data_IF_390043509780
#
_entry.id   IF_390043509780
#
_cell.length_a   1.000
_cell.length_b   1.000
_cell.length_c   1.000
_cell.angle_alpha   90.00
_cell.angle_beta   90.00
_cell.angle_gamma   90.00
#
_symmetry.space_group_name_H-M   'P 1'
#
loop_
_entity.id
_entity.type
_entity.pdbx_description
1 polymer ?
#
# COMPACT_ATOMS: atom_id res chain seq x y z
N UNK A 1 -10.99 12.39 -28.06
CA UNK A 1 -9.15 12.28 -28.17
C UNK A 1 -8.85 13.65 -28.45
N UNK A 2 -7.65 13.74 -28.18
CA UNK A 2 -7.28 15.23 -28.57
C UNK A 2 -5.71 15.26 -28.83
N UNK A 3 -4.40 16.49 -29.11
CA UNK A 3 -3.42 16.14 -29.22
C UNK A 3 -2.52 16.79 -28.00
N UNK A 4 -1.31 16.37 -27.59
CA UNK A 4 -1.00 16.74 -26.74
C UNK A 4 0.36 17.70 -27.04
N UNK A 5 0.56 18.82 -26.39
CA UNK A 5 1.92 19.52 -27.04
C UNK A 5 3.26 18.74 -27.15
N UNK A 6 3.15 17.47 -27.15
CA UNK A 6 4.52 16.65 -27.70
C UNK A 6 3.93 15.79 -28.93
N UNK A 7 2.56 16.42 -29.22
CA UNK A 7 2.16 15.97 -30.52
C UNK A 7 1.70 14.40 -30.39
N UNK A 8 1.59 13.86 -29.43
CA UNK A 8 0.84 12.53 -28.92
C UNK A 8 -0.63 12.66 -29.31
N UNK A 9 -1.40 11.26 -29.91
CA UNK A 9 -2.74 11.54 -29.48
C UNK A 9 -2.96 11.04 -28.35
N UNK A 10 -3.86 12.04 -27.09
CA UNK A 10 -4.26 11.43 -26.13
C UNK A 10 -5.45 11.10 -25.86
N UNK A 11 -6.12 9.89 -25.93
CA UNK A 11 -7.40 9.56 -25.72
C UNK A 11 -7.96 9.73 -24.63
N UNK A 12 -8.95 10.62 -24.15
CA UNK A 12 -9.82 11.29 -23.10
C UNK A 12 -10.82 9.85 -22.72
N UNK A 13 -10.66 9.10 -21.19
CA UNK A 13 -11.37 8.33 -21.13
C UNK A 13 -12.00 8.57 -19.67
N UNK A 14 -11.61 9.31 -18.94
CA UNK A 14 -12.27 9.47 -17.94
C UNK A 14 -13.18 10.93 -18.00
N UNK A 15 -14.21 11.06 -18.29
CA UNK A 15 -15.63 12.37 -18.51
C UNK A 15 -15.76 12.98 -17.56
N UNK A 16 -15.34 12.28 -16.52
CA UNK A 16 -15.39 13.26 -15.52
C UNK A 16 -14.72 14.52 -14.88
N UNK A 17 -13.45 14.15 -15.26
CA UNK A 17 -12.52 15.34 -15.53
C UNK A 17 -12.77 16.91 -16.43
N UNK A 18 -13.03 17.52 -15.43
CA UNK A 18 -12.85 18.90 -15.76
C UNK A 18 -12.23 19.30 -17.03
N UNK A 19 -12.87 20.16 -18.06
CA UNK A 19 -12.06 20.57 -19.29
C UNK A 19 -10.25 21.54 -19.08
N UNK A 20 -10.41 22.13 -17.96
CA UNK A 20 -9.50 22.76 -17.12
C UNK A 20 -8.49 21.96 -16.94
N UNK A 21 -8.57 20.84 -16.68
CA UNK A 21 -7.71 19.63 -16.02
C UNK A 21 -6.88 19.42 -17.32
N UNK A 22 -7.12 19.91 -18.38
CA UNK A 22 -6.55 19.54 -19.86
C UNK A 22 -5.02 20.61 -20.42
N UNK A 23 -4.45 19.89 -19.26
CA UNK A 23 -3.26 21.31 -19.23
C UNK A 23 -2.30 21.57 -20.22
N UNK A 24 -2.68 20.14 -21.41
CA UNK A 24 -1.78 19.95 -22.15
C UNK A 24 -1.90 20.02 -23.55
N UNK A 25 -2.98 20.62 -23.88
CA UNK A 25 -3.39 20.65 -25.13
C UNK A 25 -3.14 21.67 -26.06
N UNK A 26 -2.45 20.82 -27.22
CA UNK A 26 -1.96 21.30 -27.97
C UNK A 26 -2.88 22.66 -28.92
N UNK A 27 -4.41 22.14 -29.59
CA UNK A 27 -5.23 23.03 -29.60
C UNK A 27 -6.40 23.06 -28.86
N UNK A 28 -7.23 23.90 -28.66
CA UNK A 28 -8.61 23.35 -27.79
C UNK A 28 -9.62 22.66 -28.93
N UNK A 29 -9.20 21.31 -29.48
CA UNK A 29 -9.93 20.14 -30.60
C UNK A 29 -10.06 19.29 -29.41
N UNK A 30 -11.19 18.71 -29.57
CA UNK A 30 -11.65 17.19 -29.31
C UNK A 30 -12.12 16.78 -30.69
N UNK A 31 -12.03 16.23 -30.54
CA UNK A 31 -12.15 14.77 -31.38
C UNK A 31 -13.23 13.51 -30.91
N UNK A 32 -14.31 13.50 -31.10
CA UNK A 32 -14.83 12.22 -31.10
C UNK A 32 -14.53 11.06 -31.81
N UNK A 33 -14.36 9.82 -31.14
CA UNK A 33 -13.58 8.51 -31.60
C UNK A 33 -14.16 7.21 -30.90
N UNK A 34 -14.55 6.16 -31.53
CA UNK A 34 -14.78 4.98 -30.97
C UNK A 34 -13.52 4.81 -29.91
N UNK A 35 -13.80 4.47 -28.94
CA UNK A 35 -12.87 3.84 -27.85
C UNK A 35 -12.32 2.35 -28.23
N UNK A 36 -10.99 2.95 -28.50
CA UNK A 36 -9.82 1.33 -29.47
C UNK A 36 -9.29 0.81 -27.64
N UNK A 37 -9.40 -0.49 -27.81
CA UNK A 37 -8.69 -1.28 -26.77
C UNK A 37 -9.43 -1.58 -25.04
N UNK A 38 -9.12 -1.87 -24.94
CA UNK A 38 -9.27 -2.51 -23.02
C UNK A 38 -9.18 -0.66 -22.29
N UNK A 39 -10.31 -0.19 -22.33
CA UNK A 39 -10.09 1.28 -21.77
C UNK A 39 -9.80 1.02 -20.16
N UNK A 40 -10.05 0.06 -19.24
CA UNK A 40 -9.19 0.30 -17.79
C UNK A 40 -7.51 -0.30 -17.96
N UNK A 41 -7.03 -0.85 -18.84
CA UNK A 41 -5.69 -0.59 -19.12
C UNK A 41 -5.44 0.83 -19.84
N UNK A 42 -6.17 1.45 -20.53
CA UNK A 42 -5.92 2.69 -21.27
C UNK A 42 -5.87 3.85 -20.26
N UNK A 43 -6.84 3.66 -19.43
CA UNK A 43 -7.01 4.56 -17.96
C UNK A 43 -5.56 4.11 -17.15
N UNK A 44 -5.52 3.04 -16.54
CA UNK A 44 -4.01 2.80 -15.78
C UNK A 44 -2.70 3.18 -16.73
N UNK A 45 -2.74 3.19 -17.50
CA UNK A 45 -1.47 3.55 -18.37
C UNK A 45 -1.57 5.10 -18.36
N UNK A 46 -2.51 5.93 -18.42
CA UNK A 46 -2.40 7.25 -18.34
C UNK A 46 -2.47 7.35 -17.25
N UNK A 47 -2.53 7.40 -16.22
CA UNK A 47 -2.51 7.53 -14.96
C UNK A 47 -0.70 7.24 -14.84
N UNK A 48 -0.47 6.50 -14.83
CA UNK A 48 1.15 5.76 -14.22
C UNK A 48 2.09 6.33 -14.91
N UNK A 49 1.55 6.61 -16.44
CA UNK A 49 2.80 7.86 -17.58
C UNK A 49 2.58 9.23 -16.89
N UNK A 50 1.25 9.79 -16.27
CA UNK A 50 1.21 11.19 -15.82
C UNK A 50 2.44 11.39 -14.42
N UNK A 51 2.05 10.29 -13.56
CA UNK A 51 2.82 10.09 -12.58
C UNK A 51 4.56 10.08 -12.92
N UNK A 52 4.56 9.21 -13.74
CA UNK A 52 5.96 9.06 -14.15
C UNK A 52 6.94 10.58 -14.87
N UNK A 53 5.41 11.54 -15.09
CA UNK A 53 6.51 12.15 -16.42
C UNK A 53 6.81 11.68 -17.89
N UNK A 54 6.41 10.18 -18.06
CA UNK A 54 6.82 10.08 -19.48
C UNK A 54 5.68 8.89 -19.83
N UNK A 55 5.26 9.05 -21.01
CA UNK A 55 4.28 8.19 -22.02
C UNK A 55 4.89 6.71 -22.19
N UNK A 56 3.93 5.47 -21.16
CA UNK A 56 4.08 4.23 -21.30
C UNK A 56 4.52 3.74 -22.68
N UNK A 57 3.89 4.28 -23.46
CA UNK A 57 4.36 3.93 -24.92
C UNK A 57 5.98 4.50 -25.90
N UNK A 58 6.37 5.43 -25.35
CA UNK A 58 7.27 5.97 -25.10
C UNK A 58 8.80 4.86 -24.34
N UNK A 59 8.13 4.65 -23.70
CA UNK A 59 9.02 3.23 -22.47
C UNK A 59 8.82 2.23 -23.29
N UNK A 60 8.14 1.88 -24.25
CA UNK A 60 7.54 0.53 -24.76
C UNK A 60 8.25 0.54 -25.76
N UNK A 61 8.23 1.69 -26.72
CA UNK A 61 9.36 1.97 -27.96
C UNK A 61 11.26 1.74 -27.73
N UNK A 62 11.37 1.41 -26.75
CA UNK A 62 12.79 1.67 -25.71
C UNK A 62 12.60 0.14 -25.07
N UNK A 63 12.29 -0.76 -25.06
CA UNK A 63 12.59 -1.75 -24.51
C UNK A 63 12.53 -2.82 -24.78
N UNK A 64 14.08 -3.49 -25.06
CA UNK A 64 14.78 -4.42 -25.21
C UNK A 64 14.14 -5.39 -24.70
N UNK A 65 14.62 -7.09 -25.41
CA UNK A 65 14.25 -8.21 -24.83
C UNK A 65 14.87 -8.37 -23.19
N UNK A 66 15.90 -7.98 -22.81
CA UNK A 66 15.96 -7.77 -21.48
C UNK A 66 15.41 -7.27 -20.53
N UNK A 67 15.07 -6.36 -20.87
CA UNK A 67 13.71 -4.77 -20.00
C UNK A 67 12.26 -5.82 -20.30
N UNK A 68 12.11 -6.33 -20.94
CA UNK A 68 10.71 -7.33 -21.50
C UNK A 68 11.09 -8.49 -20.51
N UNK A 69 12.05 -8.93 -20.31
CA UNK A 69 11.76 -9.97 -19.37
C UNK A 69 12.11 -9.63 -17.72
N UNK A 70 12.80 -8.03 -17.45
CA UNK A 70 13.18 -7.81 -16.18
C UNK A 70 11.42 -7.37 -15.95
N UNK A 71 10.54 -6.63 -16.38
CA UNK A 71 9.15 -6.32 -16.29
C UNK A 71 8.45 -7.04 -16.41
N UNK A 72 8.66 -8.52 -16.32
CA UNK A 72 7.56 -9.85 -16.61
C UNK A 72 7.70 -9.80 -14.60
N UNK A 73 9.03 -9.99 -14.82
CA UNK A 73 9.64 -10.32 -13.04
C UNK A 73 9.17 -9.29 -12.14
N UNK A 74 8.96 -8.35 -12.71
CA UNK A 74 9.01 -7.42 -11.62
C UNK A 74 7.30 -7.48 -11.34
N UNK A 75 6.80 -7.72 -12.15
CA UNK A 75 5.27 -7.77 -12.10
C UNK A 75 4.86 -9.28 -11.42
N UNK A 76 5.76 -10.02 -11.27
CA UNK A 76 5.75 -11.38 -10.19
C UNK A 76 6.25 -10.85 -8.58
N UNK A 77 7.24 -9.87 -8.81
CA UNK A 77 7.16 -9.37 -7.53
C UNK A 77 6.28 -8.08 -7.02
N UNK A 78 5.71 -8.06 -7.64
CA UNK A 78 4.37 -6.87 -7.44
C UNK A 78 3.21 -7.76 -6.96
N UNK A 79 2.72 -9.07 -7.93
CA UNK A 79 1.84 -10.11 -6.87
C UNK A 79 1.81 -10.86 -6.04
N UNK A 80 3.68 -10.85 -5.49
CA UNK A 80 3.64 -11.39 -4.28
C UNK A 80 3.85 -10.38 -3.45
N UNK A 81 3.77 -9.28 -3.38
CA UNK A 81 4.16 -7.81 -2.72
C UNK A 81 2.53 -7.88 -2.41
N UNK A 82 1.40 -8.24 -3.34
CA UNK A 82 -0.23 -7.81 -3.11
C UNK A 82 -0.59 -9.25 -2.04
N UNK A 83 0.15 -10.44 -2.52
CA UNK A 83 -0.23 -11.14 -1.66
C UNK A 83 0.40 -10.86 -0.10
N UNK A 84 1.30 -10.50 0.18
CA UNK A 84 2.04 -10.25 1.42
C UNK A 84 1.46 -9.25 1.99
N UNK A 85 1.10 -8.15 1.31
CA UNK A 85 0.17 -6.82 2.03
C UNK A 85 -0.62 -7.55 2.88
N UNK A 86 -0.20 -7.13 4.41
CA UNK A 86 -1.33 -7.33 5.46
C UNK A 86 -2.50 -6.12 4.97
N UNK A 87 -3.61 -6.87 5.36
CA UNK A 87 -4.81 -6.30 5.53
C UNK A 87 -5.53 -5.71 6.51
N UNK A 88 -5.50 -6.20 7.54
CA UNK A 88 -5.91 -6.02 8.82
C UNK A 88 -5.14 -6.15 10.06
N UNK A 89 -5.59 -5.40 11.11
CA UNK A 89 -5.14 -5.37 12.45
C UNK A 89 -3.90 -4.43 12.14
N UNK A 90 -2.58 -4.92 12.64
CA UNK A 90 -1.39 -3.90 12.82
C UNK A 90 -0.43 -3.99 11.85
N UNK A 91 -0.69 -4.81 10.58
CA UNK A 91 -0.52 -5.33 9.44
C UNK A 91 -0.95 -4.54 7.99
N UNK A 92 -1.73 -3.96 8.63
CA UNK A 92 -2.51 -2.94 7.35
C UNK A 92 -1.32 -2.09 6.53
N UNK A 93 -1.07 -2.11 5.03
CA UNK A 93 -0.64 -1.83 4.27
C UNK A 93 -0.45 -0.15 4.48
N UNK A 94 -1.83 0.13 4.82
CA UNK A 94 -2.08 1.68 5.18
C UNK A 94 -1.74 2.55 6.54
N UNK A 95 -0.79 1.36 7.10
CA UNK A 95 -0.41 2.09 8.45
C UNK A 95 1.05 1.62 8.32
N UNK A 96 1.89 2.46 7.84
CA UNK A 96 3.62 1.92 7.70
C UNK A 96 3.98 2.16 8.98
N UNK A 97 4.18 1.40 9.98
CA UNK A 97 4.68 1.34 11.21
C UNK A 97 5.68 2.45 11.25
N UNK A 98 4.81 3.45 11.96
CA UNK A 98 6.25 4.55 12.78
C UNK A 98 7.52 3.73 12.97
N UNK A 99 8.86 4.13 12.55
CA UNK A 99 10.21 3.63 12.50
C UNK A 99 10.23 3.43 14.32
N UNK A 100 9.81 1.97 14.47
CA UNK A 100 10.91 1.43 15.47
C UNK A 100 11.91 1.58 15.65
N UNK A 101 12.66 2.30 17.08
CA UNK A 101 13.97 2.10 17.46
C UNK A 101 14.98 1.00 16.99
N UNK A 102 14.23 -0.26 17.62
CA UNK A 102 15.04 -1.44 17.13
C UNK A 102 15.31 -2.15 16.10
N UNK A 103 14.05 -1.57 15.11
CA UNK A 103 14.53 -1.75 13.27
C UNK A 103 15.32 -1.45 12.99
N UNK A 104 16.32 -0.72 13.18
CA UNK A 104 17.89 -0.07 12.80
C UNK A 104 18.72 -0.57 12.93
N UNK A 105 18.80 -1.71 13.58
CA UNK A 105 19.84 -2.89 13.89
C UNK A 105 19.46 -4.20 13.20
N UNK A 106 19.62 -4.28 12.20
CA UNK A 106 19.17 -5.48 11.50
C UNK A 106 20.53 -6.82 11.77
N UNK A 107 20.55 -8.06 11.94
CA UNK A 107 21.40 -8.76 12.44
C UNK A 107 22.22 -9.41 11.73
N UNK A 108 22.43 -8.74 10.41
CA UNK A 108 22.85 -8.99 8.59
C UNK A 108 24.07 -8.55 8.55
N UNK A 109 24.65 -7.59 9.44
CA UNK A 109 25.97 -6.59 9.02
C UNK A 109 27.03 -7.42 9.82
N UNK A 110 27.45 -7.99 8.92
CA UNK A 110 28.39 -8.93 8.98
C UNK A 110 29.64 -8.53 9.90
N UNK A 111 29.45 -8.71 11.12
CA UNK A 111 30.42 -8.46 11.93
C UNK A 111 31.75 -8.63 12.23
N UNK A 112 32.63 -8.41 10.42
CA UNK A 112 34.12 -9.19 10.39
C UNK A 112 34.85 -7.79 9.81
N UNK A 113 34.04 -6.26 9.57
CA UNK A 113 34.98 -5.47 9.21
C UNK A 113 34.65 -4.17 10.26
N UNK A 114 34.50 -3.98 10.76
CA UNK A 114 34.35 -2.86 12.36
C UNK A 114 35.56 -3.29 13.16
N UNK A 115 37.01 -3.22 12.75
CA UNK A 115 38.13 -2.95 13.99
C UNK A 115 37.57 -2.79 15.95
N UNK A 116 38.29 -3.56 16.29
CA UNK A 116 38.05 -3.46 17.83
C UNK A 116 37.35 -1.95 18.19
N UNK A 117 35.68 -2.04 18.54
CA UNK A 117 35.14 -0.96 19.09
C UNK A 117 35.51 -0.94 19.94
N UNK A 118 35.79 -0.01 21.09
CA UNK A 118 35.38 0.14 22.33
C UNK A 118 34.31 -0.72 22.65
N UNK A 119 34.20 -1.57 23.88
CA UNK A 119 32.59 -2.46 24.52
C UNK A 119 31.54 -1.22 24.41
N UNK A 120 31.90 0.20 25.28
CA UNK A 120 31.19 0.96 25.20
C UNK A 120 30.76 1.66 23.84
N UNK A 121 31.57 1.34 22.53
CA UNK A 121 30.62 2.22 21.78
C UNK A 121 29.94 1.17 20.47
N UNK A 122 29.47 -0.08 21.02
CA UNK A 122 28.68 -0.88 20.58
C UNK A 122 26.68 -0.58 20.15
N UNK A 123 26.47 -0.59 19.39
CA UNK A 123 25.47 0.23 18.76
C UNK A 123 24.13 -0.76 20.11
N UNK A 124 24.23 -1.79 20.51
CA UNK A 124 22.93 -2.11 21.59
C UNK A 124 23.39 -1.61 22.96
N UNK A 125 24.89 -0.81 23.55
CA UNK A 125 24.84 -0.32 24.56
C UNK A 125 24.73 1.30 24.49
N UNK A 126 25.06 1.92 23.41
CA UNK A 126 24.38 3.41 23.17
C UNK A 126 23.16 3.53 23.39
N UNK A 127 22.07 2.48 23.06
CA UNK A 127 20.43 2.41 23.41
C UNK A 127 20.27 2.14 24.98
N UNK A 128 21.29 1.08 25.31
CA UNK A 128 21.05 1.04 26.49
C UNK A 128 20.88 1.97 27.38
N UNK A 129 22.23 2.87 27.36
CA UNK A 129 22.38 4.22 27.91
C UNK A 129 21.36 4.97 28.05
N UNK A 130 20.87 5.47 26.44
CA UNK A 130 19.80 6.54 25.85
C UNK A 130 19.08 6.11 26.60
N UNK A 131 18.27 4.72 26.68
CA UNK A 131 16.70 4.31 27.24
C UNK A 131 17.30 4.64 28.86
N UNK A 132 17.92 4.42 29.53
CA UNK A 132 18.52 4.72 31.27
C UNK A 132 18.45 6.21 31.38
N UNK A 133 18.74 6.93 30.46
CA UNK A 133 18.84 8.84 30.73
C UNK A 133 17.38 9.03 30.30
N UNK A 134 16.73 8.23 29.32
CA UNK A 134 14.89 8.52 29.13
C UNK A 134 14.33 8.23 30.41
N UNK A 135 14.81 7.22 30.98
CA UNK A 135 14.13 6.53 32.02
C UNK A 135 14.21 7.61 33.30
N UNK A 136 15.19 8.17 33.23
CA UNK A 136 15.71 9.06 34.75
C UNK A 136 14.85 10.78 34.39
N UNK A 137 14.66 11.03 33.23
CA UNK A 137 14.22 12.20 32.85
C UNK A 137 12.97 11.75 32.82
N UNK A 138 12.23 11.15 32.48
CA UNK A 138 10.27 10.48 32.91
C UNK A 138 10.25 10.51 34.32
N UNK A 139 11.26 10.10 35.35
CA UNK A 139 10.75 9.97 36.97
C UNK A 139 11.15 11.32 37.12
N UNK A 140 12.02 12.37 36.98
CA UNK A 140 12.10 13.68 36.82
C UNK A 140 10.86 14.45 36.90
N UNK A 141 10.21 14.18 35.59
CA UNK A 141 9.29 15.02 35.38
C UNK A 141 7.99 14.91 35.45
N UNK A 142 7.66 14.00 36.05
CA UNK A 142 6.63 13.05 36.19
C UNK A 142 5.04 12.73 34.79
N UNK A 143 6.29 11.99 33.81
CA UNK A 143 6.03 11.69 32.88
C UNK A 143 4.84 10.78 32.67
N UNK A 144 3.92 11.18 31.57
CA UNK A 144 2.45 11.36 31.51
C UNK A 144 2.36 11.06 29.79
N UNK A 145 1.48 10.94 29.58
CA UNK A 145 0.23 10.47 28.08
C UNK A 145 -0.56 11.24 28.55
N UNK A 146 -0.97 12.13 26.98
CA UNK A 146 -2.38 12.66 27.23
C UNK A 146 -2.93 12.10 26.07
N UNK A 147 -4.43 11.45 26.13
CA UNK A 147 -4.77 10.22 25.26
C UNK A 147 -6.28 11.48 25.40
N UNK A 148 -6.97 11.39 24.26
CA UNK A 148 -8.06 12.40 23.73
C UNK A 148 -8.65 11.36 23.19
N UNK A 149 -10.37 11.49 23.53
CA UNK A 149 -11.56 10.97 23.23
C UNK A 149 -12.74 11.53 21.87
N UNK A 150 -12.29 11.31 21.02
CA UNK A 150 -13.81 12.00 20.23
C UNK A 150 -15.05 11.69 20.33
N UNK A 151 -15.94 12.67 20.22
CA UNK A 151 -17.12 12.29 20.31
C UNK A 151 -18.05 12.74 18.89
N UNK A 152 -19.11 11.97 18.55
CA UNK A 152 -19.45 12.70 17.04
C UNK A 152 -20.17 14.16 17.13
N UNK A 153 -19.89 15.12 16.44
CA UNK A 153 -20.41 16.20 16.75
C UNK A 153 -21.80 16.28 16.71
N UNK A 154 -23.13 16.76 18.09
CA UNK A 154 -24.15 16.98 16.78
C UNK A 154 -24.35 18.02 16.53
N UNK A 155 -23.43 19.15 16.07
CA UNK A 155 -23.52 20.65 16.01
C UNK A 155 -23.96 20.74 14.24
N UNK A 156 -23.41 19.57 13.06
CA UNK A 156 -23.81 19.82 12.18
C UNK A 156 -24.27 18.79 11.35
N UNK A 157 -25.78 18.47 11.31
CA UNK A 157 -26.44 17.62 10.84
C UNK A 157 -26.05 17.65 8.91
N UNK A 158 -25.83 18.62 8.32
CA UNK A 158 -25.57 18.66 7.19
C UNK A 158 -24.75 18.33 6.20
N UNK A 159 -24.90 17.50 5.57
CA UNK A 159 -23.79 17.03 4.34
C UNK A 159 -23.05 15.84 4.97
N UNK A 160 -23.02 14.51 5.14
CA UNK A 160 -21.50 13.34 4.78
C UNK A 160 -20.82 13.59 5.36
N UNK A 161 -20.37 14.30 6.42
CA UNK A 161 -18.80 14.02 7.45
C UNK A 161 -19.32 14.49 8.82
N UNK A 162 -19.25 13.37 9.51
CA UNK A 162 -19.58 13.69 10.65
C UNK A 162 -18.62 14.37 11.68
N UNK A 163 -18.06 15.33 11.62
CA UNK A 163 -17.41 16.36 12.79
C UNK A 163 -17.06 15.61 13.81
N UNK A 164 -16.03 15.41 14.31
CA UNK A 164 -15.72 14.19 15.23
C UNK A 164 -14.92 15.63 16.70
N UNK A 165 -15.74 15.85 17.57
CA UNK A 165 -15.17 16.69 18.57
C UNK A 165 -14.35 15.96 19.79
N UNK A 166 -12.48 16.59 19.43
CA UNK A 166 -12.05 15.63 20.97
C UNK A 166 -12.39 16.54 22.13
N UNK A 167 -13.58 16.34 22.57
CA UNK A 167 -13.60 17.14 23.82
C UNK A 167 -12.77 16.72 25.19
N UNK A 168 -12.55 15.05 25.19
CA UNK A 168 -12.45 14.23 26.51
C UNK A 168 -10.92 14.07 26.22
N UNK A 169 -10.12 14.12 27.49
CA UNK A 169 -8.92 14.20 27.61
C UNK A 169 -8.61 13.53 28.74
N UNK A 170 -7.87 12.44 28.68
CA UNK A 170 -7.17 11.80 30.62
C UNK A 170 -5.45 11.54 30.53
N UNK A 171 -4.88 11.84 31.46
CA UNK A 171 -3.40 11.99 31.66
C UNK A 171 -2.99 10.17 31.91
N UNK A 172 -2.42 9.33 31.04
CA UNK A 172 -2.02 8.11 31.55
C UNK A 172 -0.55 7.99 32.32
N UNK A 173 -0.62 7.52 33.11
CA UNK A 173 1.07 7.64 34.00
C UNK A 173 1.79 6.53 33.91
N UNK A 174 2.65 6.17 34.15
CA UNK A 174 3.74 5.08 34.24
C UNK A 174 3.66 4.39 33.18
N UNK A 175 3.66 5.06 32.22
CA UNK A 175 4.18 4.55 30.40
C UNK A 175 5.59 4.19 30.63
N UNK A 176 6.26 3.80 31.53
CA UNK A 176 7.69 3.16 30.89
C UNK A 176 7.16 1.64 30.95
N UNK A 177 7.40 0.98 30.18
CA UNK A 177 7.58 -0.27 29.66
C UNK A 177 6.04 -0.77 29.31
N UNK A 178 5.23 0.35 29.20
CA UNK A 178 3.64 0.35 28.86
C UNK A 178 3.08 0.19 27.63
N UNK A 179 2.73 -0.98 27.05
CA UNK A 179 2.40 -1.20 25.52
C UNK A 179 0.98 -0.37 25.03
N UNK A 180 0.72 0.10 24.21
CA UNK A 180 -0.37 0.26 23.74
C UNK A 180 -0.90 -0.07 23.99
N UNK A 181 -1.72 -1.39 24.00
CA UNK A 181 -2.83 -1.89 24.89
C UNK A 181 -3.06 -1.37 26.31
N UNK A 182 -2.18 -1.47 27.06
CA UNK A 182 -2.46 -0.94 28.43
C UNK A 182 -2.79 0.40 28.62
N UNK A 183 -2.13 1.16 27.81
CA UNK A 183 -2.62 3.00 27.42
C UNK A 183 -3.90 2.84 27.40
N UNK A 184 -4.57 2.15 26.16
CA UNK A 184 -5.72 2.45 25.76
C UNK A 184 -7.07 1.63 26.98
N UNK A 185 -6.02 0.81 27.52
CA UNK A 185 -7.51 -0.14 28.62
C UNK A 185 -7.29 0.88 29.73
N UNK A 186 -6.10 1.25 30.05
CA UNK A 186 -5.99 2.39 31.38
C UNK A 186 -7.23 3.92 30.78
N UNK A 187 -6.78 4.01 29.85
CA UNK A 187 -7.43 5.33 28.96
C UNK A 187 -9.04 5.02 29.25
N UNK A 188 -9.45 4.01 28.49
CA UNK A 188 -10.50 3.82 28.54
C UNK A 188 -11.63 3.81 29.52
N UNK A 189 -11.00 2.99 30.45
CA UNK A 189 -11.41 2.86 32.33
C UNK A 189 -11.52 4.32 32.24
N UNK A 190 -10.81 5.33 32.52
CA UNK A 190 -10.37 6.26 32.78
C UNK A 190 -11.90 7.52 32.17
N UNK A 191 -12.14 7.59 30.68
CA UNK A 191 -13.00 7.97 30.14
C UNK A 191 -14.79 7.17 30.80
N UNK A 192 -14.69 6.02 31.02
CA UNK A 192 -15.93 5.26 31.72
C UNK A 192 -16.09 6.18 32.97
N UNK A 193 -15.28 6.09 33.90
CA UNK A 193 -15.36 6.16 35.30
C UNK A 193 -15.36 7.77 35.00
N UNK A 194 -14.45 8.72 34.99
CA UNK A 194 -14.41 9.95 35.09
C UNK A 194 -15.43 10.65 34.33
N UNK A 195 -15.45 10.22 33.38
CA UNK A 195 -16.75 11.07 32.28
C UNK A 195 -18.00 10.40 31.85
N UNK A 196 -18.00 9.50 32.35
CA UNK A 196 -19.42 8.08 32.38
C UNK A 196 -19.74 7.79 31.31
N UNK A 197 -18.61 8.06 30.16
CA UNK A 197 -18.41 8.12 28.83
C UNK A 197 -19.30 6.38 28.99
N UNK A 198 -20.51 6.38 27.80
CA UNK A 198 -21.44 4.52 27.35
C UNK A 198 -20.15 4.01 26.28
N UNK A 199 -19.18 3.42 26.83
CA UNK A 199 -17.62 2.66 25.87
C UNK A 199 -17.94 1.77 25.72
N UNK A 200 -18.75 0.66 25.19
CA UNK A 200 -19.28 -0.75 24.81
C UNK A 200 -17.72 -1.25 24.65
N UNK A 201 -17.43 -1.12 23.61
CA UNK A 201 -16.58 -1.86 22.88
C UNK A 201 -15.35 -2.15 23.88
N UNK A 202 -14.44 -3.32 23.50
CA UNK A 202 -12.98 -3.92 24.32
C UNK A 202 -11.85 -2.78 23.62
N UNK A 203 -10.78 -2.40 24.48
CA UNK A 203 -9.89 -1.67 24.34
C UNK A 203 -9.14 -2.37 22.57
N UNK A 204 -9.26 -3.53 22.57
CA UNK A 204 -9.11 -4.79 21.57
C UNK A 204 -9.71 -3.88 20.07
N UNK A 205 -10.75 -3.01 20.30
CA UNK A 205 -11.23 -2.91 19.26
C UNK A 205 -10.98 -1.06 18.71
N UNK A 206 -10.12 -0.48 19.79
CA UNK A 206 -9.16 0.62 19.91
C UNK A 206 -8.00 0.79 19.24
N UNK A 207 -7.36 1.97 18.55
CA UNK A 207 -6.23 1.84 17.65
C UNK A 207 -5.77 3.50 18.01
N UNK A 208 -4.62 3.54 18.77
CA UNK A 208 -4.02 4.74 18.89
C UNK A 208 -3.41 5.80 17.82
N UNK A 209 -3.88 6.60 18.02
CA UNK A 209 -3.29 7.83 16.59
C UNK A 209 -2.45 8.96 17.13
N UNK A 210 -1.34 9.49 16.53
CA UNK A 210 -0.44 10.40 16.79
C UNK A 210 -1.55 12.02 16.58
N UNK A 211 -1.98 12.79 17.85
CA UNK A 211 -2.69 14.04 17.48
C UNK A 211 -1.80 14.55 16.18
N UNK A 212 -3.18 14.90 15.61
CA UNK A 212 -2.24 15.99 13.78
C UNK A 212 -1.71 15.06 12.81
N UNK A 213 -1.91 14.06 13.09
CA UNK A 213 -1.13 12.78 11.86
C UNK A 213 -1.98 11.93 11.83
N UNK A 214 -1.93 11.43 10.61
CA UNK A 214 -2.55 10.15 10.05
C UNK A 214 -1.92 8.84 10.42
N UNK A 215 -0.67 8.52 11.58
CA UNK A 215 0.07 7.67 11.84
C UNK A 215 -0.78 7.31 13.01
N UNK A 216 -0.40 5.71 13.25
CA UNK A 216 -1.09 5.02 14.13
C UNK A 216 0.16 4.16 14.67
N UNK A 217 -0.49 3.94 15.94
CA UNK A 217 0.48 3.25 16.49
C UNK A 217 -0.14 1.66 16.62
N UNK A 218 0.13 0.98 15.78
CA UNK A 218 -0.26 -0.37 15.21
C UNK A 218 0.38 -1.93 16.32
N UNK A 219 1.49 -1.60 17.05
CA UNK A 219 1.63 -3.02 17.29
C UNK A 219 1.47 -2.61 18.86
N UNK A 220 0.89 -3.80 19.32
CA UNK A 220 0.38 -3.97 20.80
C UNK A 220 1.46 -4.61 21.72
N UNK A 221 2.63 -5.11 21.54
CA UNK A 221 3.64 -6.08 21.94
C UNK A 221 4.58 -5.14 22.27
N UNK A 222 4.92 -4.10 21.61
CA UNK A 222 5.87 -2.99 21.62
C UNK A 222 5.50 -1.73 22.84
N UNK A 223 6.79 -1.91 23.86
CA UNK A 223 6.52 -0.55 24.57
C UNK A 223 6.29 0.79 23.95
N UNK A 224 5.71 1.71 24.59
CA UNK A 224 5.47 3.29 23.77
C UNK A 224 6.48 4.03 24.09
N UNK A 225 7.72 3.24 24.69
CA UNK A 225 9.08 4.32 24.07
C UNK A 225 9.47 3.73 23.40
N UNK A 226 9.34 2.97 22.49
CA UNK A 226 10.14 2.72 21.02
C UNK A 226 9.40 3.16 19.80
N UNK A 227 8.10 3.68 20.04
CA UNK A 227 7.74 4.60 19.18
C UNK A 227 8.71 5.75 19.26
N UNK A 228 9.46 6.33 18.10
CA UNK A 228 10.11 7.34 17.67
C UNK A 228 9.77 8.73 17.80
N UNK A 229 7.88 9.02 17.66
CA UNK A 229 7.34 10.25 17.84
C UNK A 229 7.28 10.26 20.19
N UNK A 230 6.86 8.99 20.38
CA UNK A 230 7.02 9.23 22.14
C UNK A 230 8.05 9.40 22.86
N UNK A 231 9.22 8.69 21.99
CA UNK A 231 10.45 8.71 22.76
C UNK A 231 10.74 10.32 22.70
N UNK A 232 11.11 11.05 21.28
CA UNK A 232 11.07 12.36 21.29
C UNK A 232 10.25 12.91 21.64
N UNK A 233 9.43 13.04 22.19
CA UNK A 233 8.65 13.99 22.90
C UNK A 233 9.12 13.75 24.45
N UNK A 234 9.27 12.46 25.08
CA UNK A 234 9.65 12.64 26.69
C UNK A 234 11.22 13.07 26.23
N UNK A 235 12.57 13.07 25.11
CA UNK A 235 13.47 13.17 25.52
C UNK A 235 13.73 14.83 25.12
N UNK A 236 12.59 15.80 24.54
CA UNK A 236 12.25 17.15 24.45
C UNK A 236 11.67 17.95 25.48
N UNK A 237 11.28 17.24 26.67
CA UNK A 237 10.31 17.67 27.87
C UNK A 237 9.05 17.81 27.17
N UNK A 238 8.46 17.32 26.11
CA UNK A 238 7.10 17.55 25.74
C UNK A 238 6.32 15.96 26.34
N UNK A 239 4.93 16.15 26.16
CA UNK A 239 3.90 15.89 26.01
C UNK A 239 3.09 15.11 25.34
N UNK A 240 3.61 13.47 24.70
CA UNK A 240 2.77 12.99 23.50
C UNK A 240 1.31 12.87 23.90
N UNK A 241 0.68 13.43 22.38
CA UNK A 241 -0.16 13.74 22.34
C UNK A 241 -1.49 12.86 21.66
N UNK A 242 -2.10 11.66 21.89
CA UNK A 242 -2.43 10.15 20.59
C UNK A 242 -4.22 10.52 21.24
N UNK A 243 -4.80 10.14 20.56
CA UNK A 243 -6.40 10.18 19.78
C UNK A 243 -6.59 8.22 19.79
N UNK A 244 -7.77 8.13 20.49
CA UNK A 244 -8.25 6.93 20.67
C UNK A 244 -9.11 7.08 19.36
N UNK A 245 -9.24 6.04 18.32
CA UNK A 245 -10.20 5.95 17.05
C UNK A 245 -10.44 4.46 17.51
N UNK A 246 -11.91 4.15 16.93
CA UNK A 246 -12.35 2.78 17.04
C UNK A 246 -11.63 1.93 15.64
N UNK A 247 -11.20 0.95 15.56
CA UNK A 247 -10.79 0.35 14.56
C UNK A 247 -11.53 0.13 12.81
N UNK A 248 -12.95 -0.30 13.29
CA UNK A 248 -13.73 -0.33 12.29
C UNK A 248 -14.04 1.22 11.86
N UNK A 249 -13.93 1.95 12.48
CA UNK A 249 -14.00 3.45 11.35
C UNK A 249 -12.97 3.85 10.70
N UNK A 250 -11.63 3.69 11.15
CA UNK A 250 -10.77 4.17 10.23
C UNK A 250 -10.17 2.63 9.66
N UNK A 251 -10.75 2.27 9.46
CA UNK A 251 -10.54 0.63 8.40
C UNK A 251 -11.55 1.55 7.26
N UNK A 252 -12.49 1.93 7.10
CA UNK A 252 -13.36 2.41 6.48
C UNK A 252 -12.79 3.32 5.44
N UNK A 253 -11.87 4.54 5.89
CA UNK A 253 -10.94 4.76 5.18
C UNK A 253 -10.28 4.19 4.33
N UNK A 254 -10.08 3.54 4.55
CA UNK A 254 -8.46 2.57 4.24
C UNK A 254 -9.12 0.81 3.73
N UNK A 255 -10.14 0.67 2.64
CA UNK A 255 -10.20 -0.23 2.23
C UNK A 255 -9.39 -1.46 1.63
N UNK A 256 -9.06 -2.80 1.68
CA UNK A 256 -8.27 -3.48 0.89
C UNK A 256 -8.05 -3.10 -0.61
N UNK A 257 -7.02 -3.38 -0.77
CA UNK A 257 -6.95 -2.26 -2.28
C UNK A 257 -7.53 -3.30 -3.74
N UNK A 258 -7.69 -2.91 -4.38
CA UNK A 258 -8.28 -4.25 -5.77
C UNK A 258 -6.99 -4.97 -6.05
N UNK A 259 -7.52 -6.35 -6.61
CA UNK A 259 -6.81 -6.84 -7.20
C UNK A 259 -6.11 -6.27 -8.15
N UNK A 260 -4.30 -6.42 -8.32
CA UNK A 260 -3.42 -5.62 -9.28
C UNK A 260 -4.37 -6.61 -10.84
N UNK A 261 -4.36 -5.28 -11.51
CA UNK A 261 -4.77 -5.71 -12.87
C UNK A 261 -3.83 -6.38 -13.75
N UNK A 262 -3.86 -7.24 -14.15
CA UNK A 262 -2.81 -7.82 -14.99
C UNK A 262 -2.68 -6.93 -16.43
N UNK A 263 -1.40 -6.99 -16.62
CA UNK A 263 -1.17 -5.90 -17.95
C UNK A 263 -1.26 -6.68 -19.27
N UNK A 264 -1.29 -6.27 -20.36
CA UNK A 264 -1.44 -7.14 -21.89
C UNK A 264 -0.07 -7.88 -22.38
N UNK A 265 1.25 -6.65 -21.57
CA UNK A 265 2.59 -7.71 -21.64
C UNK A 265 2.62 -8.70 -21.65
N UNK A 266 1.79 -9.09 -19.85
CA UNK A 266 1.96 -10.52 -19.04
C UNK A 266 1.03 -11.33 -19.73
N UNK A 267 -0.01 -10.82 -19.94
CA UNK A 267 -1.46 -12.08 -20.59
C UNK A 267 -0.70 -12.23 -22.21
N UNK A 268 -0.03 -11.36 -23.06
CA UNK A 268 0.51 -11.87 -24.18
C UNK A 268 1.96 -12.86 -23.93
N UNK A 269 3.05 -12.80 -22.89
CA UNK A 269 3.64 -13.65 -22.42
C UNK A 269 3.12 -14.54 -22.17
N UNK A 270 2.06 -15.16 -21.46
CA UNK A 270 1.44 -16.03 -21.18
C UNK A 270 0.98 -17.19 -22.31
N UNK A 271 0.14 -15.75 -23.05
CA UNK A 271 -0.20 -16.40 -24.38
C UNK A 271 1.00 -17.26 -25.55
N UNK A 272 1.87 -16.80 -25.25
CA UNK A 272 2.86 -17.30 -26.40
C UNK A 272 3.84 -18.46 -25.72
N UNK A 273 3.96 -18.89 -24.67
CA UNK A 273 4.42 -19.71 -24.08
C UNK A 273 3.04 -21.04 -24.24
N UNK A 274 1.72 -20.85 -24.12
CA UNK A 274 1.07 -21.60 -24.41
C UNK A 274 1.10 -22.38 -25.73
N UNK A 275 1.26 -20.98 -26.95
CA UNK A 275 1.72 -21.63 -28.20
C UNK A 275 2.97 -22.46 -28.48
N UNK A 276 4.03 -22.41 -27.43
CA UNK A 276 5.14 -22.85 -27.37
C UNK A 276 5.18 -23.74 -26.62
N UNK A 277 4.20 -24.37 -26.07
CA UNK A 277 3.98 -25.69 -25.31
C UNK A 277 3.17 -26.74 -26.74
N UNK A 278 2.34 -25.95 -27.13
CA UNK A 278 1.43 -26.64 -28.12
C UNK A 278 2.26 -26.95 -28.77
N UNK A 279 3.02 -26.15 -29.35
CA UNK A 279 4.09 -27.14 -30.74
C UNK A 279 4.89 -27.97 -30.45
N UNK A 280 5.12 -27.95 -28.79
CA UNK A 280 6.53 -28.68 -28.47
C UNK A 280 5.67 -30.07 -28.68
N UNK A 281 4.15 -30.08 -28.16
CA UNK A 281 3.47 -31.72 -27.63
C UNK A 281 3.48 -31.79 -29.38
N UNK A 282 2.78 -31.33 -30.23
CA UNK A 282 2.43 -31.35 -31.46
C UNK A 282 3.84 -31.63 -32.24
N UNK A 283 4.74 -31.80 -32.28
CA UNK A 283 5.86 -32.42 -32.46
C UNK A 283 6.47 -33.23 -32.09
N UNK A 284 6.32 -34.10 -31.44
CA UNK A 284 6.73 -35.49 -30.49
C UNK A 284 5.48 -36.97 -31.37
N UNK A 285 4.94 -36.80 -32.41
CA UNK A 285 4.23 -37.85 -32.83
C UNK A 285 4.42 -37.80 -34.36
N UNK A 286 5.84 -38.37 -34.34
CA UNK A 286 6.14 -39.11 -35.81
C UNK A 286 7.53 -40.29 -34.97
N UNK A 287 7.43 -41.15 -35.07
CA UNK A 287 7.56 -42.54 -35.73
C UNK A 287 7.03 -43.78 -35.46
N UNK A 288 6.05 -44.55 -36.11
CA UNK A 288 6.12 -46.13 -36.47
C UNK A 288 5.18 -46.39 -37.16
N UNK A 289 5.81 -46.97 -38.73
CA UNK A 289 5.48 -47.21 -39.46
C UNK A 289 4.26 -48.47 -39.54
N UNK A 290 2.74 -48.40 -40.03
CA UNK A 290 1.81 -49.17 -40.81
C UNK A 290 0.89 -49.30 -41.63
N UNK A 291 1.07 -49.25 -43.08
CA UNK A 291 0.26 -49.50 -43.99
C UNK A 291 -1.56 -49.58 -44.18
N UNK A 292 -2.14 -49.20 -44.61
CA UNK A 292 -3.05 -49.66 -45.58
C UNK A 292 -4.09 -48.19 -45.97
N UNK A 293 -4.57 -48.73 -47.13
CA UNK A 293 -5.05 -47.62 -48.06
C UNK A 293 -7.18 -47.86 -47.72
N UNK A 294 -7.31 -46.35 -48.05
CA UNK A 294 -8.33 -46.20 -48.81
C UNK A 294 -8.92 -44.67 -48.49
N UNK A 295 -9.89 -44.17 -49.44
CA UNK A 295 -10.98 -42.73 -49.92
C UNK A 295 -11.10 -42.37 -49.01
N UNK A 296 -11.16 -40.99 -49.85
CA UNK A 296 -12.11 -40.07 -49.45
C UNK A 296 -12.57 -39.09 -48.61
N UNK A 297 -12.40 -37.53 -48.58
CA UNK A 297 -12.83 -36.34 -48.12
C UNK A 297 -12.21 -35.27 -47.79
N UNK A 298 -12.90 -34.33 -48.64
CA UNK A 298 -12.93 -32.47 -48.36
C UNK A 298 -11.67 -32.01 -47.50
N UNK A 299 -11.00 -31.41 -48.66
CA UNK A 299 -9.90 -30.23 -48.41
C UNK A 299 -10.50 -28.81 -47.52
N UNK A 300 -10.55 -28.57 -46.25
CA UNK A 300 -11.12 -27.70 -45.27
C UNK A 300 -9.83 -26.93 -45.04
N UNK A 301 -9.29 -26.19 -46.00
CA UNK A 301 -8.28 -25.36 -45.42
C UNK A 301 -9.02 -24.57 -43.68
N UNK A 302 -8.42 -25.43 -42.92
CA UNK A 302 -8.26 -24.77 -41.95
C UNK A 302 -7.47 -23.33 -41.85
N UNK A 303 -8.70 -21.87 -41.80
CA UNK A 303 -8.54 -20.83 -42.00
C UNK A 303 -7.64 -20.67 -40.28
N UNK A 304 -6.88 -19.77 -40.51
CA UNK A 304 -6.17 -18.99 -39.65
C UNK A 304 -6.86 -18.08 -39.12
N UNK A 305 -7.46 -18.02 -38.03
CA UNK A 305 -8.07 -16.90 -36.99
C UNK A 305 -6.93 -16.42 -36.52
N UNK A 306 -7.07 -15.26 -36.49
CA UNK A 306 -6.20 -14.47 -35.93
C UNK A 306 -7.01 -14.07 -34.84
N UNK A 307 -5.88 -13.22 -33.49
CA UNK A 307 -6.54 -12.53 -32.21
C UNK A 307 -7.57 -11.92 -32.06
N UNK A 308 -7.82 -10.58 -33.16
CA UNK A 308 -9.14 -9.88 -33.53
C UNK A 308 -10.32 -10.40 -33.67
N UNK A 309 -10.54 -11.93 -33.34
CA UNK A 309 -11.67 -12.34 -33.91
C UNK A 309 -12.01 -12.76 -32.55
N UNK A 310 -11.83 -12.80 -31.42
CA UNK A 310 -11.84 -12.60 -30.03
C UNK A 310 -13.00 -12.07 -29.02
N UNK A 311 -12.68 -10.65 -29.72
CA UNK A 311 -13.27 -9.29 -28.42
C UNK A 311 -14.89 -9.21 -28.80
N UNK A 312 -15.37 -10.00 -30.24
CA UNK A 312 -16.88 -9.40 -29.89
C UNK A 312 -17.49 -10.00 -28.99
N UNK A 313 -17.99 -10.82 -28.13
CA UNK A 313 -18.48 -11.59 -27.08
C UNK A 313 -17.67 -11.42 -25.87
N UNK A 314 -17.66 -10.67 -25.33
CA UNK A 314 -17.69 -10.89 -23.24
C UNK A 314 -17.73 -9.11 -22.97
#
# INVERSE_FOLDING_TARGET
MTIGLDGAHIQLYDEQKPVSSLQNLFLPLLVLAEPEGNKMEKELNQQIGYIMGITLMELERKLDKELQNFRLKLFETCLEAEKERGTYQFLHYAFPEGPLLQQQLHPGANSSQFGTIDPSDHPLEIERRALEKLRQKMQSSDAYVEVWYGIPSTKNSQENQKEVDFEYSVRIRNILGATPEDVLRAALNEFRTQYSLDIRQPHTEFILQIAGQQVYITRPDVPLTQFVYIRSCFENYRIPRLIIREKRLVFLDYPPPPKIFEPSYVRREVHNQYLANETLVNGTSTVSDGNTQTSNGDAKQKQKKLFWDLDENL
#
